data_IF_540706649107
#
_entry.id   IF_540706649107
#
_cell.length_a   1.000
_cell.length_b   1.000
_cell.length_c   1.000
_cell.angle_alpha   90.00
_cell.angle_beta   90.00
_cell.angle_gamma   90.00
#
_symmetry.space_group_name_H-M   'P 1'
#
loop_
_entity.id
_entity.type
_entity.pdbx_description
1 polymer ?
#
# COMPACT_ATOMS: atom_id res chain seq x y z
N UNK A 1 -34.10 -1.53 -24.64
CA UNK A 1 -34.58 -1.69 -23.28
C UNK A 1 -34.11 -0.61 -22.10
N UNK A 2 -34.57 0.14 -21.55
CA UNK A 2 -34.38 1.46 -20.35
C UNK A 2 -33.95 0.66 -19.18
N UNK A 3 -32.57 0.78 -19.15
CA UNK A 3 -32.11 -0.06 -17.77
C UNK A 3 -32.92 0.43 -16.66
N UNK A 4 -33.18 -0.27 -15.15
CA UNK A 4 -34.46 0.15 -14.61
C UNK A 4 -33.42 1.22 -13.39
N UNK A 5 -33.67 1.77 -12.49
CA UNK A 5 -33.22 2.78 -11.97
C UNK A 5 -32.23 1.85 -11.09
N UNK A 6 -32.07 0.32 -10.59
CA UNK A 6 -31.71 -0.08 -9.65
C UNK A 6 -30.60 -0.22 -10.94
N UNK A 7 -30.61 -0.40 -12.10
CA UNK A 7 -29.03 -1.02 -12.42
C UNK A 7 -28.58 0.45 -12.96
N UNK A 8 -28.82 1.60 -12.93
CA UNK A 8 -28.79 3.05 -12.52
C UNK A 8 -27.85 3.30 -11.60
N UNK A 9 -28.23 3.04 -10.62
CA UNK A 9 -27.71 2.97 -8.98
C UNK A 9 -26.36 2.30 -8.94
N UNK A 10 -26.48 0.99 -9.47
CA UNK A 10 -25.69 -0.10 -9.07
C UNK A 10 -24.30 0.26 -10.00
N UNK A 11 -24.65 0.44 -11.28
CA UNK A 11 -23.14 1.28 -12.10
C UNK A 11 -22.86 2.50 -11.73
N UNK A 12 -23.54 3.62 -10.87
CA UNK A 12 -22.58 4.51 -10.29
C UNK A 12 -22.05 4.10 -9.19
N UNK A 13 -22.74 3.10 -8.23
CA UNK A 13 -21.73 2.59 -7.09
C UNK A 13 -20.60 1.65 -7.51
N UNK A 14 -20.52 1.25 -8.39
CA UNK A 14 -19.72 0.52 -9.29
C UNK A 14 -18.13 1.16 -9.62
N UNK A 15 -18.92 2.53 -10.02
CA UNK A 15 -18.15 3.40 -11.05
C UNK A 15 -17.26 4.22 -9.51
N UNK A 16 -18.00 4.59 -8.88
CA UNK A 16 -17.43 5.43 -7.35
C UNK A 16 -15.95 4.60 -6.22
N UNK A 17 -16.60 3.11 -6.69
CA UNK A 17 -15.90 2.24 -5.86
C UNK A 17 -14.43 2.27 -7.07
N UNK A 18 -14.01 2.05 -8.22
CA UNK A 18 -13.65 2.02 -9.11
C UNK A 18 -12.96 3.51 -8.99
N UNK A 19 -13.32 4.26 -9.05
CA UNK A 19 -12.64 5.53 -8.92
C UNK A 19 -11.61 6.01 -7.80
N UNK A 20 -12.30 5.41 -6.24
CA UNK A 20 -11.85 5.51 -5.24
C UNK A 20 -10.27 4.53 -5.22
N UNK A 21 -10.70 3.06 -5.77
CA UNK A 21 -9.08 2.22 -5.90
C UNK A 21 -8.51 3.17 -6.76
N UNK A 22 -8.76 3.78 -8.28
CA UNK A 22 -7.31 4.67 -8.80
C UNK A 22 -7.18 5.43 -8.11
N UNK A 23 -7.55 6.59 -7.64
CA UNK A 23 -7.20 7.28 -6.61
C UNK A 23 -5.72 6.86 -5.53
N UNK A 24 -6.14 5.75 -5.12
CA UNK A 24 -5.02 4.77 -4.03
C UNK A 24 -4.17 4.33 -5.01
N UNK A 25 -4.25 4.19 -6.25
CA UNK A 25 -2.95 3.38 -7.03
C UNK A 25 -3.22 2.30 -7.25
N UNK A 26 -4.41 1.48 -6.66
CA UNK A 26 -4.74 0.27 -7.00
C UNK A 26 -5.42 0.04 -7.83
N UNK A 27 -4.74 -1.00 -9.41
CA UNK A 27 -5.50 -1.14 -10.16
C UNK A 27 -6.11 -2.17 -10.02
N UNK A 28 -7.82 -2.48 -10.23
CA UNK A 28 -8.84 -3.01 -10.13
C UNK A 28 -8.42 -3.99 -11.43
N UNK A 29 -8.14 -5.20 -11.00
CA UNK A 29 -7.99 -6.35 -11.76
C UNK A 29 -9.25 -6.57 -13.04
N UNK A 30 -9.40 -6.14 -14.45
CA UNK A 30 -10.30 -6.43 -15.35
C UNK A 30 -10.32 -7.89 -15.42
N UNK A 31 -11.74 -7.75 -15.93
CA UNK A 31 -11.83 -9.30 -16.39
C UNK A 31 -10.98 -10.25 -17.34
N UNK A 32 -9.85 -9.40 -17.87
CA UNK A 32 -9.04 -10.02 -18.34
C UNK A 32 -8.35 -11.08 -17.91
N UNK A 33 -8.03 -10.86 -16.38
CA UNK A 33 -7.33 -12.17 -15.71
C UNK A 33 -8.52 -13.39 -15.21
N UNK A 34 -10.06 -13.01 -15.68
CA UNK A 34 -10.57 -14.02 -15.58
C UNK A 34 -10.55 -14.87 -16.64
N UNK A 35 -10.12 -14.47 -17.70
CA UNK A 35 -10.31 -14.78 -19.13
C UNK A 35 -8.35 -15.53 -19.34
N UNK A 36 -7.44 -15.42 -18.64
CA UNK A 36 -5.99 -15.68 -18.09
C UNK A 36 -6.48 -17.02 -17.07
N UNK A 37 -7.41 -17.21 -16.40
CA UNK A 37 -7.45 -18.67 -15.59
C UNK A 37 -7.69 -19.76 -17.12
N UNK A 38 -6.87 -21.29 -16.87
CA UNK A 38 -7.59 -22.43 -17.39
C UNK A 38 -8.79 -22.76 -17.29
N UNK A 39 -9.53 -22.87 -18.51
CA UNK A 39 -11.15 -23.44 -18.34
C UNK A 39 -9.97 -24.78 -17.93
N UNK A 40 -11.36 -25.24 -17.17
CA UNK A 40 -10.73 -26.81 -16.51
C UNK A 40 -11.30 -27.16 -17.72
N UNK A 41 -10.34 -28.21 -18.14
CA UNK A 41 -10.63 -29.11 -18.96
C UNK A 41 -11.75 -30.18 -18.77
N UNK A 42 -12.92 -30.49 -19.56
CA UNK A 42 -13.95 -31.46 -19.59
C UNK A 42 -13.39 -32.69 -19.01
N UNK A 43 -13.58 -33.05 -18.37
CA UNK A 43 -13.39 -34.35 -17.06
C UNK A 43 -15.14 -34.75 -17.65
N UNK A 44 -14.80 -36.06 -18.44
CA UNK A 44 -15.77 -36.31 -19.40
C UNK A 44 -16.15 -37.56 -18.16
N UNK A 45 -17.92 -37.22 -18.34
CA UNK A 45 -18.35 -37.67 -17.44
C UNK A 45 -18.27 -39.18 -17.58
N UNK A 46 -18.25 -40.67 -16.76
CA UNK A 46 -18.13 -41.77 -16.89
C UNK A 46 -19.67 -41.84 -17.02
N UNK A 47 -20.22 -42.39 -17.78
CA UNK A 47 -21.27 -42.86 -18.23
C UNK A 47 -22.02 -44.22 -16.97
N UNK A 48 -22.90 -43.40 -16.35
CA UNK A 48 -22.61 -44.66 -15.26
C UNK A 48 -24.12 -45.98 -16.24
N UNK A 49 -22.99 -46.48 -16.53
CA UNK A 49 -23.83 -48.21 -17.14
C UNK A 49 -23.87 -48.89 -15.78
N UNK A 50 -25.31 -49.42 -15.13
CA UNK A 50 -26.51 -49.76 -14.83
C UNK A 50 -26.27 -51.03 -15.24
N UNK A 51 -25.79 -51.85 -14.89
CA UNK A 51 -26.29 -53.55 -14.13
C UNK A 51 -25.22 -54.47 -14.31
N UNK A 52 -25.45 -55.14 -13.14
CA UNK A 52 -25.35 -56.59 -12.97
C UNK A 52 -25.68 -56.99 -11.92
N UNK A 53 -26.57 -57.96 -11.15
CA UNK A 53 -27.17 -58.65 -10.22
C UNK A 53 -26.21 -59.22 -9.97
N UNK A 54 -26.02 -59.85 -8.63
CA UNK A 54 -25.39 -61.03 -8.53
C UNK A 54 -23.93 -61.27 -7.55
N UNK A 55 -24.14 -60.78 -5.90
CA UNK A 55 -23.10 -61.35 -5.08
C UNK A 55 -23.80 -60.77 -4.00
N UNK A 56 -24.80 -61.85 -2.82
CA UNK A 56 -24.37 -61.64 -2.00
C UNK A 56 -22.98 -62.40 -1.16
N UNK A 57 -22.92 -61.11 -0.82
CA UNK A 57 -21.61 -61.39 0.48
C UNK A 57 -22.45 -61.01 1.37
N UNK A 58 -22.62 -61.78 2.63
CA UNK A 58 -23.11 -61.03 4.06
C UNK A 58 -21.74 -60.64 4.55
N UNK A 59 -22.12 -58.94 4.95
CA UNK A 59 -21.20 -57.79 5.31
C UNK A 59 -21.73 -58.12 6.76
N UNK A 60 -20.18 -58.75 7.19
CA UNK A 60 -19.38 -59.21 8.84
C UNK A 60 -19.21 -58.11 9.54
N UNK A 61 -19.72 -57.02 9.92
CA UNK A 61 -19.56 -55.47 10.51
C UNK A 61 -18.07 -55.86 11.27
N UNK A 62 -18.25 -56.98 12.37
CA UNK A 62 -17.15 -57.62 13.70
C UNK A 62 -15.70 -58.22 12.97
N UNK A 63 -15.49 -58.37 11.52
CA UNK A 63 -14.29 -58.66 10.79
C UNK A 63 -13.46 -58.11 10.38
N UNK A 64 -13.16 -56.78 10.60
CA UNK A 64 -12.01 -56.06 10.46
C UNK A 64 -11.42 -55.28 11.75
N UNK A 65 -11.63 -55.68 12.58
CA UNK A 65 -10.52 -55.19 13.46
C UNK A 65 -9.62 -56.20 13.90
N UNK A 66 -8.45 -56.26 12.87
CA UNK A 66 -7.04 -56.77 13.32
C UNK A 66 -6.16 -56.79 12.57
N UNK A 67 -5.60 -56.01 11.82
CA UNK A 67 -4.35 -55.75 11.48
C UNK A 67 -3.91 -54.30 10.53
N UNK A 68 -2.54 -53.93 11.54
CA UNK A 68 -1.72 -52.91 10.37
C UNK A 68 -1.60 -51.07 10.58
N UNK A 69 -2.17 -50.93 12.00
CA UNK A 69 -1.66 -49.16 12.13
C UNK A 69 -0.69 -49.68 12.38
N UNK A 70 0.56 -49.25 11.10
CA UNK A 70 1.82 -49.22 11.47
C UNK A 70 2.28 -48.22 10.15
N UNK A 71 2.05 -47.01 9.82
CA UNK A 71 2.15 -46.12 9.07
C UNK A 71 2.43 -45.00 9.80
N UNK A 72 4.12 -44.41 9.98
CA UNK A 72 4.80 -43.71 10.69
C UNK A 72 4.79 -41.80 10.03
N UNK A 73 3.09 -41.83 9.69
CA UNK A 73 2.94 -40.40 9.38
C UNK A 73 2.20 -39.60 10.25
N UNK A 74 2.70 -39.62 11.62
CA UNK A 74 2.30 -38.90 12.56
C UNK A 74 3.31 -37.63 12.80
N UNK A 75 4.08 -37.25 12.38
CA UNK A 75 5.47 -35.72 12.64
C UNK A 75 4.42 -34.75 11.47
N UNK A 76 4.14 -35.11 10.32
CA UNK A 76 3.39 -34.00 9.65
C UNK A 76 2.33 -33.03 9.96
N UNK A 77 1.41 -33.72 10.98
CA UNK A 77 0.71 -33.05 11.60
C UNK A 77 1.35 -31.99 12.76
N UNK A 78 2.37 -32.59 13.17
CA UNK A 78 2.81 -31.91 14.57
C UNK A 78 3.32 -30.26 14.67
N UNK A 79 4.31 -30.17 13.33
CA UNK A 79 5.26 -28.96 12.67
C UNK A 79 4.32 -28.20 12.57
N UNK A 80 3.00 -28.45 11.59
CA UNK A 80 1.92 -27.66 10.97
C UNK A 80 1.28 -26.61 12.67
N UNK A 81 0.91 -27.63 13.50
CA UNK A 81 0.41 -27.32 14.72
C UNK A 81 1.11 -25.69 15.02
N UNK A 82 2.99 -26.05 15.12
CA UNK A 82 3.40 -25.33 15.92
C UNK A 82 3.03 -23.57 15.09
N UNK A 83 2.93 -23.64 13.71
CA UNK A 83 3.13 -22.39 13.26
C UNK A 83 1.84 -22.03 12.73
N UNK A 84 0.44 -22.40 13.59
CA UNK A 84 -0.79 -22.30 13.23
C UNK A 84 -1.25 -22.42 11.39
N UNK A 85 -0.74 -23.20 10.59
CA UNK A 85 -0.95 -23.58 9.51
C UNK A 85 0.06 -22.53 8.75
N UNK A 86 0.93 -21.55 8.87
CA UNK A 86 1.94 -20.71 8.30
C UNK A 86 2.81 -21.15 7.88
N UNK A 87 3.66 -20.65 6.77
CA UNK A 87 5.14 -21.27 6.59
C UNK A 87 5.69 -20.51 7.60
N UNK A 88 6.61 -21.08 8.06
CA UNK A 88 7.38 -21.15 9.48
C UNK A 88 8.55 -19.42 8.70
N UNK A 89 8.86 -18.78 10.03
CA UNK A 89 9.53 -17.51 9.70
C UNK A 89 11.40 -18.60 9.24
N UNK A 90 11.83 -18.02 8.14
CA UNK A 90 12.83 -18.65 7.84
C UNK A 90 14.26 -18.41 8.60
N UNK A 91 14.17 -17.01 9.47
CA UNK A 91 15.00 -17.13 11.02
C UNK A 91 14.82 -17.87 11.61
N UNK A 92 13.58 -17.58 12.30
CA UNK A 92 13.15 -18.67 13.73
C UNK A 92 13.30 -19.90 13.00
N UNK A 93 12.65 -20.90 12.02
CA UNK A 93 13.14 -22.05 11.52
C UNK A 93 14.59 -22.28 11.69
N UNK A 94 15.63 -21.45 10.93
CA UNK A 94 17.09 -21.39 11.25
C UNK A 94 17.37 -21.78 12.44
N UNK A 95 16.59 -20.75 13.66
CA UNK A 95 17.06 -21.10 14.70
C UNK A 95 16.75 -22.62 15.45
N UNK A 96 15.78 -22.95 14.88
CA UNK A 96 14.95 -24.64 15.79
C UNK A 96 16.19 -25.56 14.99
N UNK A 97 16.24 -25.20 13.24
CA UNK A 97 16.63 -26.28 12.74
C UNK A 97 18.29 -26.71 13.38
N UNK A 98 19.03 -25.91 14.09
CA UNK A 98 20.57 -25.30 14.28
C UNK A 98 20.43 -25.75 16.18
N UNK A 99 19.04 -26.35 16.57
CA UNK A 99 18.98 -26.22 18.14
C UNK A 99 18.80 -27.56 18.40
N UNK A 100 19.88 -28.69 18.57
CA UNK A 100 19.32 -29.56 19.14
C UNK A 100 19.16 -30.15 20.26
N UNK A 101 17.92 -30.99 20.65
CA UNK A 101 17.48 -31.32 21.82
C UNK A 101 18.76 -31.77 23.12
N UNK A 102 19.69 -32.57 22.56
CA UNK A 102 20.63 -33.23 22.99
C UNK A 102 22.23 -32.05 23.46
N UNK A 103 22.26 -31.54 22.41
CA UNK A 103 23.92 -30.80 22.24
C UNK A 103 23.68 -28.86 22.44
N UNK A 104 22.50 -28.42 22.31
CA UNK A 104 21.63 -27.51 22.01
C UNK A 104 22.00 -26.88 20.42
N UNK A 105 22.47 -25.87 20.39
CA UNK A 105 23.39 -25.30 18.91
C UNK A 105 24.70 -24.78 19.53
N UNK A 106 25.54 -25.05 18.62
CA UNK A 106 26.90 -24.67 18.42
C UNK A 106 27.40 -23.26 18.20
N UNK A 107 28.57 -23.32 18.69
CA UNK A 107 28.83 -21.59 18.85
C UNK A 107 28.76 -20.59 17.55
N UNK A 108 29.24 -21.41 16.57
CA UNK A 108 28.90 -20.85 14.96
C UNK A 108 27.51 -20.81 15.00
N UNK A 109 26.66 -21.75 14.92
CA UNK A 109 25.18 -21.16 14.76
C UNK A 109 24.71 -20.41 16.06
N UNK A 110 24.86 -20.14 16.98
CA UNK A 110 24.64 -19.03 17.53
C UNK A 110 24.92 -17.86 17.15
N UNK A 111 26.10 -17.60 16.48
CA UNK A 111 26.26 -16.43 16.34
C UNK A 111 25.53 -15.88 15.23
N UNK A 112 25.80 -17.07 14.36
CA UNK A 112 24.90 -16.99 12.96
C UNK A 112 23.56 -16.26 13.04
N UNK A 113 22.77 -17.25 13.67
CA UNK A 113 21.50 -16.91 14.01
C UNK A 113 21.00 -15.46 15.35
N UNK A 114 22.23 -15.21 15.83
CA UNK A 114 22.36 -13.89 16.85
C UNK A 114 22.18 -12.59 15.62
N UNK A 115 23.22 -13.12 14.44
CA UNK A 115 23.31 -11.94 13.48
C UNK A 115 21.77 -11.75 12.74
N UNK A 116 21.36 -13.14 12.54
CA UNK A 116 19.97 -12.89 11.80
C UNK A 116 18.56 -11.97 12.43
N UNK A 117 18.92 -12.43 14.04
CA UNK A 117 17.69 -11.72 14.71
C UNK A 117 18.03 -10.24 14.88
N UNK A 118 19.37 -9.30 15.17
CA UNK A 118 19.77 -8.71 14.98
C UNK A 118 19.23 -7.75 13.75
N UNK A 119 19.49 -8.28 12.45
CA UNK A 119 19.22 -7.47 10.88
C UNK A 119 17.81 -7.77 10.81
N UNK A 120 16.96 -8.44 11.64
CA UNK A 120 15.61 -8.75 11.70
C UNK A 120 14.94 -8.05 12.08
N UNK A 121 15.69 -7.26 13.38
CA UNK A 121 15.03 -5.91 14.29
C UNK A 121 15.64 -4.97 13.56
N UNK A 122 16.28 -4.99 13.24
CA UNK A 122 16.95 -3.49 12.16
C UNK A 122 16.18 -2.84 11.86
N UNK A 123 15.51 -1.36 12.28
CA UNK A 123 14.70 -0.27 11.68
C UNK A 123 15.37 -0.19 10.48
N UNK A 124 14.73 -0.12 8.71
CA UNK A 124 15.22 0.26 7.73
C UNK A 124 15.62 2.03 7.72
N UNK A 125 16.86 1.65 7.23
CA UNK A 125 17.39 3.34 7.16
C UNK A 125 16.80 4.15 6.25
N UNK A 126 16.79 5.36 6.33
CA UNK A 126 15.65 6.07 5.99
C UNK A 126 15.82 6.20 4.27
N UNK A 127 14.53 5.53 3.96
CA UNK A 127 14.31 5.51 2.35
C UNK A 127 14.59 4.00 1.82
N UNK A 128 15.15 2.55 2.64
CA UNK A 128 15.16 1.57 2.36
C UNK A 128 14.14 0.46 2.73
N UNK A 129 13.38 -0.58 2.37
CA UNK A 129 12.75 -1.49 2.39
C UNK A 129 13.59 -2.33 3.61
N UNK A 130 12.67 -3.05 4.72
CA UNK A 130 13.10 -3.82 5.31
C UNK A 130 13.48 -5.00 4.69
N UNK A 131 15.01 -5.24 5.35
CA UNK A 131 14.82 -7.19 4.57
C UNK A 131 14.05 -8.20 5.08
N UNK A 132 13.65 -8.84 3.84
CA UNK A 132 12.76 -9.98 4.30
C UNK A 132 13.90 -11.23 4.93
N UNK A 133 13.14 -11.77 5.80
CA UNK A 133 13.51 -12.85 6.52
C UNK A 133 14.50 -14.31 5.87
N UNK A 134 13.76 -14.40 4.78
CA UNK A 134 14.35 -15.08 3.67
C UNK A 134 15.69 -14.01 3.03
N UNK A 135 15.81 -12.96 3.06
CA UNK A 135 17.27 -11.94 2.75
C UNK A 135 17.83 -12.00 3.47
N UNK A 136 17.56 -12.14 4.64
CA UNK A 136 18.21 -12.26 5.73
C UNK A 136 19.24 -13.72 5.83
N UNK A 137 18.57 -14.87 5.99
CA UNK A 137 18.91 -15.98 5.98
C UNK A 137 19.89 -16.33 4.62
N UNK A 138 19.77 -15.69 3.69
CA UNK A 138 20.04 -15.64 2.23
C UNK A 138 21.67 -14.85 2.59
N UNK A 139 21.61 -13.74 3.29
CA UNK A 139 22.68 -13.06 3.03
C UNK A 139 23.92 -13.57 3.74
N UNK A 140 23.03 -13.67 4.78
CA UNK A 140 24.12 -14.84 6.33
C UNK A 140 24.81 -15.87 6.48
N UNK A 141 23.91 -16.87 5.37
CA UNK A 141 24.41 -18.37 4.90
C UNK A 141 25.78 -18.22 3.96
N UNK A 142 25.08 -17.09 2.88
CA UNK A 142 26.28 -16.83 1.39
C UNK A 142 27.74 -16.14 2.01
N UNK A 143 27.96 -15.79 3.51
CA UNK A 143 29.21 -15.25 4.04
C UNK A 143 29.82 -16.33 4.62
N UNK A 144 29.20 -17.86 4.86
CA UNK A 144 29.55 -19.23 5.43
C UNK A 144 29.74 -20.06 4.52
N UNK A 145 28.91 -20.14 3.87
CA UNK A 145 28.73 -21.09 2.30
C UNK A 145 28.02 -20.45 1.30
N UNK A 146 28.57 -20.09 0.05
CA UNK A 146 28.12 -19.62 -0.83
C UNK A 146 27.17 -20.72 -1.77
N UNK A 147 27.23 -22.26 -1.19
CA UNK A 147 26.05 -23.13 -2.06
C UNK A 147 25.43 -23.60 -0.77
N UNK A 148 24.87 -22.56 0.53
CA UNK A 148 23.93 -22.91 1.42
C UNK A 148 22.30 -23.73 0.67
N UNK A 149 21.72 -24.72 1.06
CA UNK A 149 20.55 -25.30 0.34
C UNK A 149 19.95 -25.17 1.54
N UNK A 150 19.43 -24.56 2.48
CA UNK A 150 18.85 -23.86 3.13
C UNK A 150 17.87 -23.70 2.95
N UNK A 151 17.60 -22.47 2.47
CA UNK A 151 16.38 -21.89 1.46
C UNK A 151 15.71 -22.64 0.70
N UNK A 152 16.11 -23.61 -0.50
CA UNK A 152 15.64 -24.22 -1.35
C UNK A 152 15.10 -25.39 -0.42
N UNK A 153 15.55 -26.10 0.54
CA UNK A 153 15.21 -27.24 1.17
C UNK A 153 13.66 -26.58 2.26
N UNK A 154 13.51 -25.47 2.49
CA UNK A 154 12.59 -24.97 3.32
C UNK A 154 11.59 -24.28 2.02
N UNK A 155 11.53 -24.41 0.80
CA UNK A 155 10.71 -24.09 -0.45
C UNK A 155 10.59 -22.92 -0.16
N UNK A 156 12.00 -22.13 -0.32
CA UNK A 156 12.35 -21.17 -0.65
C UNK A 156 13.30 -20.61 -1.90
N UNK A 157 12.73 -20.60 -3.64
CA UNK A 157 13.48 -20.82 -4.55
C UNK A 157 14.46 -19.44 -4.63
N UNK A 158 15.69 -19.97 -5.33
CA UNK A 158 16.98 -19.67 -4.93
C UNK A 158 16.89 -18.60 -6.48
N UNK A 159 16.73 -17.09 -6.01
CA UNK A 159 16.86 -16.22 -6.86
C UNK A 159 18.43 -16.38 -7.92
N UNK A 160 17.49 -16.70 -9.16
CA UNK A 160 18.51 -17.20 -10.45
C UNK A 160 19.40 -16.24 -10.40
N UNK A 161 20.68 -16.02 -11.17
CA UNK A 161 21.39 -15.00 -11.31
C UNK A 161 20.84 -14.90 -12.69
N UNK A 162 20.12 -15.87 -13.23
CA UNK A 162 20.13 -15.47 -15.14
C UNK A 162 19.20 -14.03 -15.20
N UNK A 163 20.30 -13.35 -16.05
CA UNK A 163 19.50 -11.97 -16.51
C UNK A 163 19.84 -10.49 -16.14
N UNK A 164 21.03 -10.85 -15.64
CA UNK A 164 22.15 -9.41 -14.87
C UNK A 164 21.85 -8.42 -15.66
N UNK A 165 22.62 -8.52 -17.03
CA UNK A 165 22.77 -8.52 -18.19
C UNK A 165 21.17 -7.24 -19.09
N UNK A 166 20.24 -7.71 -19.16
CA UNK A 166 19.20 -7.22 -19.59
C UNK A 166 18.33 -5.81 -18.64
N UNK A 167 18.25 -6.39 -17.20
CA UNK A 167 17.94 -5.71 -16.29
C UNK A 167 18.59 -4.43 -15.47
N UNK A 168 19.98 -4.53 -15.92
CA UNK A 168 20.51 -3.13 -15.19
C UNK A 168 19.83 -2.10 -16.23
N UNK A 169 19.80 -1.75 -17.69
CA UNK A 169 19.29 -1.14 -18.41
C UNK A 169 17.48 -0.53 -18.07
N UNK A 170 17.14 -1.38 -17.65
CA UNK A 170 15.25 -1.05 -17.12
C UNK A 170 15.49 -1.01 -16.15
N UNK A 171 16.28 -1.27 -15.06
CA UNK A 171 16.59 -0.51 -13.83
C UNK A 171 17.03 0.49 -13.72
N UNK A 172 18.13 1.23 -14.29
CA UNK A 172 18.38 2.65 -14.72
C UNK A 172 17.54 3.31 -15.17
N UNK A 173 16.35 2.84 -15.87
CA UNK A 173 15.35 3.56 -16.63
C UNK A 173 14.42 3.88 -15.57
N UNK A 174 13.87 2.91 -15.02
CA UNK A 174 12.90 3.07 -13.76
C UNK A 174 13.47 3.76 -12.43
N UNK A 175 14.65 4.34 -12.53
CA UNK A 175 15.07 4.65 -11.32
C UNK A 175 15.31 6.40 -12.13
N UNK A 176 15.36 6.59 -13.56
CA UNK A 176 15.43 7.79 -13.76
C UNK A 176 13.81 8.52 -14.05
N UNK A 177 12.70 7.73 -13.99
CA UNK A 177 11.54 7.94 -13.97
C UNK A 177 11.19 8.31 -12.74
N UNK A 178 11.81 7.68 -11.65
CA UNK A 178 11.33 7.99 -10.08
C UNK A 178 12.31 9.14 -9.70
N UNK A 179 13.10 9.08 -10.05
CA UNK A 179 13.81 10.83 -9.55
C UNK A 179 13.21 12.04 -10.59
N UNK A 180 13.21 11.45 -11.44
CA UNK A 180 11.93 12.30 -12.87
C UNK A 180 10.89 13.21 -11.72
N UNK A 181 9.97 12.13 -11.35
CA UNK A 181 8.61 11.93 -10.91
C UNK A 181 9.25 13.06 -9.17
N UNK A 182 10.05 12.66 -8.56
CA UNK A 182 10.32 13.17 -6.98
C UNK A 182 10.73 14.84 -7.74
N UNK A 183 11.24 14.73 -8.72
CA UNK A 183 11.74 16.37 -9.21
C UNK A 183 10.49 17.17 -9.59
N UNK A 184 9.88 16.43 -10.64
CA UNK A 184 8.36 17.23 -10.62
C UNK A 184 7.49 17.48 -9.63
N UNK A 185 7.47 16.37 -8.75
CA UNK A 185 6.83 17.10 -7.56
C UNK A 185 7.41 17.91 -6.91
N UNK A 186 8.86 18.23 -6.44
CA UNK A 186 9.05 19.19 -5.49
C UNK A 186 9.11 20.29 -6.74
N UNK A 187 9.42 20.36 -7.60
CA UNK A 187 8.67 21.74 -8.57
C UNK A 187 7.20 22.15 -8.65
N UNK A 188 6.69 20.85 -8.55
CA UNK A 188 4.80 21.37 -8.39
C UNK A 188 4.45 21.82 -6.35
N UNK A 189 5.25 21.52 -5.77
CA UNK A 189 5.07 21.60 -4.56
C UNK A 189 5.86 23.33 -4.41
N UNK A 190 6.54 23.38 -4.90
CA UNK A 190 7.71 24.78 -5.10
C UNK A 190 6.33 26.01 -5.72
N UNK A 191 5.90 25.58 -6.65
CA UNK A 191 4.43 26.31 -7.09
C UNK A 191 3.63 26.18 -6.41
N UNK A 192 2.64 25.63 -5.72
CA UNK A 192 2.12 25.54 -4.81
C UNK A 192 2.07 26.29 -3.73
N UNK A 193 3.33 26.30 -3.42
CA UNK A 193 3.92 27.26 -2.22
C UNK A 193 3.51 28.40 -2.77
N UNK A 194 4.54 29.04 -3.86
CA UNK A 194 4.41 29.91 -4.41
C UNK A 194 3.45 30.67 -4.47
N UNK A 195 2.53 29.92 -5.03
CA UNK A 195 1.07 30.83 -5.40
C UNK A 195 0.42 30.72 -4.13
N UNK A 196 0.47 29.88 -3.21
CA UNK A 196 -0.21 30.45 -1.79
C UNK A 196 0.39 31.53 -1.21
N UNK A 197 1.56 31.94 -1.24
CA UNK A 197 2.52 32.66 -0.72
C UNK A 197 1.98 34.38 -1.64
N UNK A 198 1.61 34.30 -2.75
CA UNK A 198 1.73 35.41 -3.56
C UNK A 198 0.07 35.72 -3.40
N UNK A 199 -1.24 34.94 -3.37
CA UNK A 199 -2.31 35.26 -2.88
C UNK A 199 -2.57 35.36 -1.40
N UNK A 200 -1.62 35.34 -0.52
CA UNK A 200 -1.21 35.83 0.60
C UNK A 200 -0.99 37.16 0.52
N UNK A 201 0.00 37.65 0.32
CA UNK A 201 0.26 38.95 -0.32
C UNK A 201 -0.25 40.06 -1.08
N UNK A 202 -1.07 39.21 -2.21
CA UNK A 202 -2.47 39.71 -2.74
C UNK A 202 -3.12 40.28 -1.91
N UNK A 203 -3.37 39.66 -1.06
CA UNK A 203 -4.80 39.97 0.05
C UNK A 203 -4.43 40.98 1.16
N UNK A 204 -3.40 40.98 1.52
CA UNK A 204 -2.44 41.68 2.12
C UNK A 204 -2.69 43.34 2.02
N UNK A 205 -2.24 43.46 0.37
CA UNK A 205 -2.26 44.40 -0.61
C UNK A 205 -3.60 45.03 -0.68
N UNK A 206 -4.32 44.09 -1.31
CA UNK A 206 -5.92 44.61 -0.99
C UNK A 206 -6.14 45.20 0.41
N UNK A 207 -5.84 44.58 1.48
CA UNK A 207 -6.35 45.01 2.37
C UNK A 207 -5.85 46.63 2.76
N UNK A 208 -4.73 46.65 2.37
CA UNK A 208 -4.12 48.05 2.72
C UNK A 208 -4.86 49.25 1.76
N UNK A 209 -4.93 48.60 0.88
CA UNK A 209 -5.49 49.49 -0.54
C UNK A 209 -6.68 49.96 0.22
N UNK A 210 -7.43 48.99 0.69
CA UNK A 210 -8.68 49.71 1.17
C UNK A 210 -8.80 50.14 2.50
N UNK A 211 -7.77 50.27 3.20
CA UNK A 211 -7.64 51.36 4.17
C UNK A 211 -7.23 52.13 3.85
N UNK A 212 -6.40 52.07 3.00
CA UNK A 212 -6.36 54.00 2.22
C UNK A 212 -7.36 54.35 1.81
N UNK A 213 -8.28 53.96 1.42
CA UNK A 213 -9.35 54.17 0.62
C UNK A 213 -10.46 54.96 1.13
N UNK A 214 -10.62 53.88 2.28
CA UNK A 214 -11.43 54.28 3.56
C UNK A 214 -11.05 56.13 4.25
N UNK A 215 -9.54 55.97 4.55
CA UNK A 215 -9.29 57.07 4.99
C UNK A 215 -9.19 58.18 4.49
N UNK A 216 -8.92 58.23 2.97
CA UNK A 216 -9.18 59.37 2.24
C UNK A 216 -10.26 59.48 1.89
N UNK A 217 -11.82 58.71 1.48
CA UNK A 217 -13.54 58.75 1.44
C UNK A 217 -13.58 59.82 3.09
N UNK A 218 -12.74 59.02 3.95
CA UNK A 218 -13.00 60.07 5.34
C UNK A 218 -12.65 61.60 5.20
N UNK A 219 -11.39 62.00 5.27
CA UNK A 219 -10.86 63.11 4.65
C UNK A 219 -11.83 64.06 3.45
N UNK A 220 -12.34 63.52 2.35
CA UNK A 220 -13.10 64.28 1.77
C UNK A 220 -14.50 64.34 2.17
N UNK A 221 -14.79 63.45 2.99
CA UNK A 221 -16.30 64.11 3.66
C UNK A 221 -16.53 64.52 4.98
N UNK A 222 -15.05 64.98 4.93
CA UNK A 222 -14.52 66.13 6.21
C UNK A 222 -14.29 67.17 5.95
N UNK A 223 -14.06 67.26 4.38
CA UNK A 223 -13.99 68.74 3.44
C UNK A 223 -15.17 68.78 3.31
N UNK A 224 -15.68 68.25 3.15
CA UNK A 224 -17.16 68.24 2.50
C UNK A 224 -18.22 69.19 3.40
N UNK A 225 -17.81 68.52 4.60
CA UNK A 225 -18.81 68.93 5.69
C UNK A 225 -18.09 70.08 6.03
N UNK A 226 -16.84 70.65 6.14
CA UNK A 226 -16.44 72.06 6.42
C UNK A 226 -16.67 73.02 5.34
N UNK A 227 -17.33 72.64 4.02
CA UNK A 227 -17.34 73.92 2.56
C UNK A 227 -18.99 73.86 2.89
N UNK A 228 -19.87 72.60 3.58
CA UNK A 228 -21.16 72.68 3.80
C UNK A 228 -21.33 73.77 4.86
N UNK A 229 -20.35 73.54 6.29
CA UNK A 229 -20.70 74.79 7.55
C UNK A 229 -20.53 75.91 6.97
N UNK A 230 -19.21 76.25 5.89
CA UNK A 230 -19.39 77.32 5.90
C UNK A 230 -20.16 78.22 4.83
N UNK A 231 -20.77 77.22 3.93
CA UNK A 231 -22.19 77.81 3.50
C UNK A 231 -22.87 77.85 3.83
N UNK A 232 -23.55 77.71 5.11
CA UNK A 232 -24.86 77.55 5.74
C UNK A 232 -24.08 78.77 6.70
N UNK A 233 -22.94 78.79 6.99
CA UNK A 233 -22.87 80.09 7.65
C UNK A 233 -23.02 81.60 7.00
N UNK A 234 -22.11 81.51 5.87
CA UNK A 234 -22.55 82.65 4.55
C UNK A 234 -24.39 82.89 4.30
N UNK A 235 -25.14 81.71 4.29
CA UNK A 235 -26.23 82.08 4.04
C UNK A 235 -26.95 82.46 5.24
N UNK A 236 -27.01 81.62 6.75
CA UNK A 236 -27.25 82.69 7.46
C UNK A 236 -26.93 84.21 7.82
N UNK A 237 -25.54 84.33 7.84
CA UNK A 237 -25.23 86.14 7.55
C UNK A 237 -26.35 87.03 6.21
N UNK A 238 -26.68 86.44 5.49
CA UNK A 238 -27.00 86.99 4.12
C UNK A 238 -28.30 87.00 5.17
N UNK A 239 -29.46 86.18 5.59
CA UNK A 239 -30.86 86.15 6.20
C UNK A 239 -30.79 86.91 7.09
N UNK A 240 -29.77 87.36 7.79
CA UNK A 240 -29.87 88.60 8.86
C UNK A 240 -29.34 89.87 8.36
N UNK A 241 -28.96 89.73 7.66
CA UNK A 241 -28.76 91.26 6.73
C UNK A 241 -30.11 91.89 6.08
N UNK A 242 -31.11 90.73 5.73
CA UNK A 242 -32.23 91.15 4.76
C UNK A 242 -33.24 91.83 6.16
N UNK A 243 -32.84 91.28 7.12
CA UNK A 243 -34.14 91.18 7.93
C UNK A 243 -34.03 92.38 9.13
N UNK A 244 -32.65 92.92 8.91
CA UNK A 244 -32.27 94.92 9.15
C UNK A 244 -32.49 95.50 8.02
#
# INVERSE_FOLDING_TARGET
>A
MTNTQYEKDREKHVKHIQDVFKSMGISILAKEVIDGLPKQAKLKGKELVSDNRDSDHDYDPSSDIDNQTDSDDSDDFEERAKYNNMEPDPVDFFGECMNSPKSGRTPLANEVYALMVAEKEKQPEEGQAQKSPSKIVADSLSQISRSSTFLPNIGVPRASKSNRASSTAAQVRMQAEFEERLQAEREEAARKQEELQAQLQAQQAALKENQSLLLQTQEEVKGMHNKFEETNALLRAVLKLQKD
#
